data_IF_410230259308
#
_entry.id   IF_410230259308
#
_cell.length_a   1.000
_cell.length_b   1.000
_cell.length_c   1.000
_cell.angle_alpha   90.00
_cell.angle_beta   90.00
_cell.angle_gamma   90.00
#
_symmetry.space_group_name_H-M   'P 1'
#
loop_
_entity.id
_entity.type
_entity.pdbx_description
1 polymer ?
#
# COMPACT_ATOMS: atom_id res chain seq x y z
N UNK A 1 -31.97 41.27 14.47
CA UNK A 1 -31.80 39.88 15.40
C UNK A 1 -30.68 38.59 14.31
N UNK A 2 -29.40 39.50 14.38
CA UNK A 2 -28.56 38.30 13.68
C UNK A 2 -28.43 37.06 13.94
N UNK A 3 -28.77 35.90 13.19
CA UNK A 3 -28.68 34.43 13.22
C UNK A 3 -26.79 34.54 12.94
N UNK A 4 -25.96 34.61 13.66
CA UNK A 4 -24.28 33.79 13.34
C UNK A 4 -25.23 32.08 13.06
N UNK A 5 -24.54 31.72 11.72
CA UNK A 5 -24.35 30.43 11.95
C UNK A 5 -23.01 29.61 12.30
N UNK A 6 -22.82 29.51 13.03
CA UNK A 6 -21.48 28.61 13.25
C UNK A 6 -21.19 27.43 12.33
N UNK A 7 -20.41 27.51 11.74
CA UNK A 7 -19.81 26.76 10.98
C UNK A 7 -19.10 25.49 11.12
N UNK A 8 -19.82 24.28 11.50
CA UNK A 8 -18.40 23.61 12.53
C UNK A 8 -17.19 23.51 11.36
N UNK A 9 -16.50 23.52 10.73
CA UNK A 9 -15.11 22.77 10.48
C UNK A 9 -15.12 21.90 11.21
N UNK A 10 -15.32 20.57 10.86
CA UNK A 10 -14.72 19.16 11.40
C UNK A 10 -13.34 19.25 10.72
N UNK A 11 -12.21 19.31 11.57
CA UNK A 11 -10.65 19.21 11.18
C UNK A 11 -10.87 17.58 11.17
N UNK A 12 -10.61 16.89 10.06
CA UNK A 12 -10.18 15.70 9.82
C UNK A 12 -8.59 15.53 10.27
N UNK A 13 -8.34 15.01 11.05
CA UNK A 13 -7.34 14.45 11.36
C UNK A 13 -6.66 14.02 10.24
N UNK A 14 -5.57 14.82 9.62
CA UNK A 14 -5.16 14.16 7.97
C UNK A 14 -3.77 13.71 9.46
N UNK A 15 -3.94 12.61 9.09
CA UNK A 15 -2.64 11.72 9.24
C UNK A 15 -2.18 11.82 8.29
N UNK A 16 -0.29 11.87 9.40
CA UNK A 16 0.42 12.86 8.30
C UNK A 16 1.10 11.43 7.19
N UNK A 17 1.09 11.64 5.82
CA UNK A 17 1.59 11.17 5.36
C UNK A 17 0.28 10.06 4.16
N UNK A 18 -0.82 9.92 4.77
CA UNK A 18 -1.94 9.29 3.97
C UNK A 18 -3.22 10.27 3.84
N UNK A 19 -3.63 10.05 2.93
CA UNK A 19 -5.33 10.57 2.44
C UNK A 19 -6.33 10.10 2.47
N UNK A 20 -6.33 8.97 1.64
CA UNK A 20 -6.74 8.01 1.79
C UNK A 20 -6.95 6.54 2.25
N UNK A 21 -7.42 5.35 2.30
CA UNK A 21 -7.07 3.51 2.28
C UNK A 21 -6.77 2.83 1.43
N UNK A 22 -6.33 3.61 0.03
CA UNK A 22 -5.74 2.86 -0.99
C UNK A 22 -4.67 2.79 -0.89
N UNK A 23 -3.74 1.97 -1.57
CA UNK A 23 -2.25 1.54 -1.02
C UNK A 23 -1.39 2.60 -1.97
N UNK A 24 -1.62 3.24 -2.51
CA UNK A 24 -1.28 4.64 -3.75
C UNK A 24 -1.46 5.81 -3.07
N UNK A 25 -2.47 6.18 -1.91
CA UNK A 25 -2.95 7.16 -1.07
C UNK A 25 -2.14 7.79 -0.50
N UNK A 26 -0.93 7.58 -0.23
CA UNK A 26 -0.13 7.99 0.88
C UNK A 26 1.54 8.71 -0.25
N UNK A 27 2.65 9.40 0.56
CA UNK A 27 3.47 9.86 -0.16
C UNK A 27 4.48 8.87 0.55
N UNK A 28 4.71 7.83 0.93
CA UNK A 28 6.08 6.77 0.86
C UNK A 28 6.02 5.84 -0.22
N UNK A 29 4.24 5.76 -0.36
CA UNK A 29 4.01 5.21 -2.14
C UNK A 29 4.12 5.90 -3.13
N UNK A 30 3.96 6.56 -3.43
CA UNK A 30 4.35 7.54 -4.24
C UNK A 30 6.15 7.80 -4.68
N UNK A 31 7.14 7.95 -3.54
CA UNK A 31 8.01 8.52 -3.62
C UNK A 31 8.64 6.65 -4.26
N UNK A 32 8.22 5.50 -3.48
CA UNK A 32 8.24 4.21 -4.05
C UNK A 32 8.02 4.16 -5.37
N UNK A 33 7.18 4.75 -5.98
CA UNK A 33 6.58 4.60 -7.15
C UNK A 33 8.08 5.32 -8.43
N UNK A 34 8.32 6.16 -7.67
CA UNK A 34 9.37 7.41 -8.58
C UNK A 34 10.72 6.20 -8.69
N UNK A 35 10.67 5.62 -7.59
CA UNK A 35 11.87 4.56 -7.80
C UNK A 35 11.47 3.09 -8.38
N UNK A 36 10.50 2.70 -8.32
CA UNK A 36 9.77 1.72 -9.35
C UNK A 36 10.17 1.84 -11.33
N UNK A 37 10.19 3.38 -11.35
CA UNK A 37 10.25 4.05 -12.86
C UNK A 37 11.44 3.61 -13.20
N UNK A 38 12.65 3.18 -12.27
CA UNK A 38 14.21 2.94 -12.79
C UNK A 38 14.14 1.34 -12.87
N UNK A 39 13.56 0.94 -12.41
CA UNK A 39 13.49 -0.56 -12.28
C UNK A 39 13.82 -1.16 -13.16
N UNK A 40 14.55 -2.47 -13.95
CA UNK A 40 14.39 -3.21 -15.22
C UNK A 40 13.61 -4.33 -14.84
N UNK A 41 13.57 -4.86 -13.79
CA UNK A 41 13.18 -5.91 -13.70
C UNK A 41 12.27 -6.39 -12.12
N UNK A 42 11.92 -7.34 -11.31
CA UNK A 42 11.35 -7.70 -10.20
C UNK A 42 12.28 -7.57 -9.30
N UNK A 43 13.69 -7.68 -9.41
CA UNK A 43 14.04 -7.56 -8.00
C UNK A 43 13.82 -6.39 -7.09
N UNK A 44 13.38 -5.27 -7.76
CA UNK A 44 12.99 -3.81 -6.66
C UNK A 44 11.70 -4.57 -5.86
N UNK A 45 10.37 -4.98 -6.50
CA UNK A 45 9.59 -5.68 -6.02
C UNK A 45 9.94 -6.96 -5.00
N UNK A 46 11.08 -7.91 -5.15
CA UNK A 46 11.14 -8.40 -4.02
C UNK A 46 11.83 -7.93 -2.89
N UNK A 47 13.06 -6.97 -3.19
CA UNK A 47 13.48 -5.98 -2.19
C UNK A 47 12.62 -5.78 -1.31
N UNK A 48 11.78 -4.82 -1.65
CA UNK A 48 10.46 -3.71 -0.92
C UNK A 48 10.09 -5.12 -0.28
N UNK A 49 9.58 -6.50 -0.81
CA UNK A 49 8.93 -7.33 0.17
C UNK A 49 9.04 -7.51 1.36
N UNK A 50 10.31 -8.12 1.15
CA UNK A 50 11.25 -8.72 1.95
C UNK A 50 11.70 -7.47 3.19
N UNK A 51 12.01 -6.08 2.92
CA UNK A 51 12.01 -5.38 4.19
C UNK A 51 11.20 -5.56 4.97
N UNK A 52 9.92 -5.83 5.21
CA UNK A 52 8.66 -6.13 6.03
C UNK A 52 9.21 -7.24 6.85
N UNK A 53 10.09 -8.46 6.68
CA UNK A 53 10.46 -9.30 7.55
C UNK A 53 11.75 -9.22 8.44
N UNK A 54 12.41 -8.21 7.86
CA UNK A 54 13.54 -7.65 8.34
C UNK A 54 13.28 -7.37 10.05
N UNK A 55 12.73 -6.73 10.39
CA UNK A 55 12.57 -7.08 12.03
C UNK A 55 11.06 -6.88 12.43
N UNK A 56 11.26 -8.18 13.47
CA UNK A 56 10.18 -8.74 13.77
C UNK A 56 9.31 -7.84 14.98
N UNK A 57 10.30 -6.78 15.46
CA UNK A 57 9.75 -6.07 16.42
C UNK A 57 8.91 -5.01 16.17
N UNK A 58 9.83 -4.49 15.19
CA UNK A 58 8.81 -3.07 14.87
C UNK A 58 8.50 -3.15 13.11
N UNK A 59 7.70 -2.77 12.44
CA UNK A 59 7.30 -2.32 11.37
C UNK A 59 7.37 -1.08 10.93
N UNK A 60 7.88 -0.24 10.59
CA UNK A 60 7.61 1.33 10.75
C UNK A 60 6.47 1.29 9.20
N UNK A 61 5.69 2.42 9.03
CA UNK A 61 4.44 2.92 7.90
C UNK A 61 4.97 2.74 6.84
N UNK A 62 6.24 3.40 6.56
CA UNK A 62 6.64 3.72 5.14
C UNK A 62 7.25 2.28 4.39
N UNK A 63 7.67 1.37 5.33
CA UNK A 63 7.77 -0.24 4.87
C UNK A 63 6.76 -0.71 4.61
N UNK A 64 5.89 -0.36 5.47
CA UNK A 64 4.21 -1.42 5.42
C UNK A 64 3.67 -0.69 3.67
N UNK A 65 3.53 0.70 3.64
CA UNK A 65 3.08 1.01 2.89
C UNK A 65 3.60 1.03 1.15
N UNK A 66 5.11 0.97 0.99
CA UNK A 66 5.70 0.67 -0.07
C UNK A 66 5.40 -0.87 0.01
N UNK A 67 5.52 -1.61 0.90
CA UNK A 67 4.63 -2.97 0.41
C UNK A 67 4.04 -2.90 0.06
N UNK A 68 2.49 -2.58 0.16
CA UNK A 68 1.35 -2.21 0.14
C UNK A 68 0.72 -2.26 -1.52
N UNK A 69 2.11 -1.18 -1.75
CA UNK A 69 1.93 -0.94 -2.95
C UNK A 69 2.40 -2.04 -3.94
N UNK A 70 3.78 -2.31 -3.59
CA UNK A 70 4.68 -3.38 -4.16
C UNK A 70 3.67 -4.47 -4.31
N UNK A 71 2.96 -5.02 -3.48
CA UNK A 71 2.00 -6.13 -3.65
C UNK A 71 0.75 -5.94 -4.60
N UNK A 72 0.29 -4.37 -4.48
CA UNK A 72 -0.73 -3.97 -5.92
C UNK A 72 0.10 -3.84 -7.15
N UNK A 73 1.33 -3.81 -7.26
CA UNK A 73 1.94 -4.01 -8.81
C UNK A 73 2.27 -5.80 -9.07
N UNK A 74 2.12 -6.65 -7.85
CA UNK A 74 2.66 -8.17 -8.53
C UNK A 74 1.09 -8.52 -9.06
N UNK A 75 -0.08 -7.95 -8.21
CA UNK A 75 -1.87 -7.79 -8.57
C UNK A 75 -1.81 -7.44 -9.70
N UNK A 76 -1.58 -6.55 -10.34
CA UNK A 76 -1.33 -6.35 -11.83
C UNK A 76 -0.96 -6.69 -12.95
N UNK A 77 0.45 -7.17 -12.67
CA UNK A 77 1.08 -8.05 -13.43
C UNK A 77 0.55 -9.56 -13.74
N UNK A 78 -0.03 -9.45 -12.38
CA UNK A 78 -1.27 -11.08 -13.03
C UNK A 78 -2.50 -10.84 -13.84
N UNK A 79 -2.23 -9.11 -14.41
CA UNK A 79 -4.02 -8.51 -14.91
C UNK A 79 -5.34 -8.92 -14.07
N UNK A 80 -4.77 -8.46 -12.42
CA UNK A 80 -5.55 -7.85 -11.59
C UNK A 80 -5.06 -6.98 -11.13
N UNK A 81 -5.34 -5.63 -11.31
CA UNK A 81 -5.21 -4.52 -11.16
C UNK A 81 -6.18 -3.82 -10.39
N UNK A 82 -5.76 -3.15 -9.37
CA UNK A 82 -7.10 -1.98 -9.12
C UNK A 82 -6.68 -1.08 -9.92
N UNK A 83 -8.37 -0.22 -9.53
CA UNK A 83 -8.81 0.66 -10.19
C UNK A 83 -8.21 1.71 -10.76
N UNK A 84 -7.57 2.20 -9.25
CA UNK A 84 -6.76 3.63 -8.69
C UNK A 84 -5.26 3.24 -9.60
N UNK A 85 -4.89 2.61 -10.14
CA UNK A 85 -3.26 1.72 -10.03
C UNK A 85 -2.66 3.32 -11.31
N UNK A 86 -1.56 3.65 -10.83
CA UNK A 86 -0.98 5.15 -10.67
C UNK A 86 -0.76 4.30 -12.72
N UNK A 87 -0.59 5.67 -12.91
CA UNK A 87 -0.20 5.78 -14.77
C UNK A 87 1.24 5.31 -14.87
N UNK A 88 2.31 5.73 -13.92
CA UNK A 88 3.63 5.33 -14.18
C UNK A 88 3.67 3.98 -13.71
N UNK A 89 3.15 2.69 -12.63
CA UNK A 89 3.17 1.89 -12.99
C UNK A 89 2.48 0.90 -14.23
N UNK A 90 1.48 1.45 -14.96
CA UNK A 90 0.86 1.00 -16.26
C UNK A 90 2.01 1.06 -16.79
N UNK A 91 2.53 2.26 -17.14
CA UNK A 91 3.75 2.23 -17.84
C UNK A 91 4.67 1.24 -17.77
N UNK A 92 5.56 1.15 -16.47
CA UNK A 92 6.50 0.22 -15.89
C UNK A 92 6.01 -0.85 -16.41
N UNK A 93 4.79 -1.60 -16.27
CA UNK A 93 4.31 -3.27 -16.35
C UNK A 93 4.28 -3.20 -17.90
N UNK A 94 3.89 -2.08 -18.59
CA UNK A 94 3.96 -2.18 -20.32
C UNK A 94 5.66 -2.30 -20.82
N UNK A 95 6.28 -1.74 -20.02
CA UNK A 95 7.52 -1.70 -20.30
C UNK A 95 8.60 -3.19 -20.05
N UNK A 96 8.04 -3.00 -18.85
CA UNK A 96 9.08 -4.41 -18.21
C UNK A 96 8.63 -6.09 -19.20
N UNK A 97 7.00 -5.64 -18.41
CA UNK A 97 6.57 -7.19 -19.01
C UNK A 97 6.72 -8.59 -18.04
N UNK A 98 6.63 -7.89 -16.10
CA UNK A 98 7.48 -8.74 -15.30
C UNK A 98 7.00 -10.27 -15.13
N UNK A 99 7.41 -11.40 -15.43
CA UNK A 99 6.66 -12.70 -15.09
C UNK A 99 6.83 -12.95 -13.55
N UNK A 100 5.84 -13.06 -12.86
CA UNK A 100 5.78 -13.25 -11.28
C UNK A 100 5.56 -14.65 -11.18
N UNK A 101 7.25 -14.96 -10.02
CA UNK A 101 7.10 -16.43 -10.06
C UNK A 101 6.01 -16.34 -8.68
N UNK A 102 5.74 -17.78 -8.88
CA UNK A 102 5.32 -18.32 -7.09
C UNK A 102 5.73 -17.76 -6.13
N UNK A 103 7.27 -17.36 -6.00
CA UNK A 103 7.99 -17.18 -4.80
C UNK A 103 7.51 -16.15 -4.43
N UNK A 104 7.60 -14.67 -5.40
CA UNK A 104 7.10 -13.41 -5.55
C UNK A 104 6.14 -13.34 -5.12
N UNK A 105 4.97 -13.92 -5.51
CA UNK A 105 3.47 -14.07 -5.00
C UNK A 105 3.23 -14.34 -3.99
N UNK A 106 4.16 -15.25 -3.42
CA UNK A 106 3.94 -15.96 -1.63
C UNK A 106 4.44 -14.72 -1.01
N UNK A 107 5.47 -13.88 -1.52
CA UNK A 107 5.95 -12.91 -0.94
C UNK A 107 5.26 -11.69 -0.65
N UNK A 108 4.78 -11.49 -1.79
CA UNK A 108 3.59 -10.16 -1.54
C UNK A 108 2.29 -10.39 -0.60
N UNK A 109 1.83 -11.74 -0.94
CA UNK A 109 0.58 -12.47 0.06
C UNK A 109 1.39 -12.03 1.97
N UNK A 110 2.38 -12.46 1.69
CA UNK A 110 2.90 -12.72 3.11
C UNK A 110 3.17 -11.00 3.77
N UNK A 111 3.71 -10.37 2.63
CA UNK A 111 3.86 -8.87 3.42
C UNK A 111 2.66 -8.20 3.61
N UNK A 112 1.89 -8.17 2.85
CA UNK A 112 0.52 -7.48 2.94
C UNK A 112 -0.51 -8.55 4.15
N UNK A 113 -0.25 -9.64 4.03
CA UNK A 113 -0.80 -10.35 6.06
C UNK A 113 0.00 -9.75 7.06
N UNK A 114 1.37 -9.81 6.83
CA UNK A 114 1.85 -9.25 7.76
C UNK A 114 1.84 -7.80 8.32
N UNK A 115 1.60 -6.75 7.17
CA UNK A 115 1.37 -5.46 7.53
C UNK A 115 -0.27 -4.98 8.15
N UNK A 116 -1.27 -6.07 7.34
CA UNK A 116 -2.45 -5.66 7.99
C UNK A 116 -2.67 -6.62 9.20
N UNK A 117 -2.33 -7.59 9.75
CA UNK A 117 -2.47 -8.38 10.64
C UNK A 117 -1.69 -8.82 12.12
N UNK A 118 -0.34 -8.21 11.20
CA UNK A 118 0.97 -8.62 12.23
C UNK A 118 1.20 -7.04 13.46
N UNK A 119 0.91 -7.52 14.83
CA UNK A 119 1.32 -6.88 16.08
C UNK A 119 2.64 -5.70 15.76
N UNK A 120 3.55 -6.32 14.95
CA UNK A 120 4.72 -5.56 14.43
C UNK A 120 4.27 -3.67 13.73
N UNK A 121 3.42 -4.35 12.98
CA UNK A 121 3.30 -3.17 11.61
C UNK A 121 2.40 -1.68 12.65
N UNK A 122 3.51 -0.53 12.67
CA UNK A 122 2.65 0.55 12.41
C UNK A 122 2.21 1.29 12.16
N UNK A 123 2.15 0.50 10.79
CA UNK A 123 0.62 0.81 10.06
C UNK A 123 -0.89 0.70 10.24
N UNK A 124 -0.82 -0.54 10.73
CA UNK A 124 -2.01 -1.25 11.07
C UNK A 124 -2.30 -0.32 12.67
N UNK A 125 -1.53 0.06 13.55
CA UNK A 125 -1.65 1.08 14.54
C UNK A 125 -2.44 2.29 13.83
N UNK A 126 -1.80 2.97 13.05
CA UNK A 126 -2.17 4.20 12.34
C UNK A 126 -3.78 3.75 11.92
N UNK A 127 -3.64 3.18 11.52
CA UNK A 127 -5.64 2.77 10.86
C UNK A 127 -6.38 2.76 11.99
N UNK A 128 -6.02 1.41 12.82
CA UNK A 128 -6.96 1.18 14.25
C UNK A 128 -7.42 2.28 14.92
N UNK A 129 -5.98 3.91 15.04
CA UNK A 129 -6.74 4.78 15.31
C UNK A 129 -7.08 5.64 14.42
N UNK A 130 -7.49 5.83 12.98
CA UNK A 130 -7.72 6.85 12.63
C UNK A 130 -9.44 6.74 12.34
N UNK A 131 -9.97 6.14 12.62
CA UNK A 131 -11.70 5.92 12.63
C UNK A 131 -12.04 5.47 11.10
N UNK A 132 -11.25 4.68 10.40
CA UNK A 132 -11.62 4.47 8.84
C UNK A 132 -10.46 2.92 8.72
N UNK A 133 -10.77 2.20 10.09
CA UNK A 133 -10.26 1.14 10.28
C UNK A 133 -11.31 -0.02 9.40
N UNK A 134 -12.12 -0.12 9.30
CA UNK A 134 -12.92 -1.07 8.34
C UNK A 134 -12.89 -0.87 6.96
N UNK A 135 -12.68 -0.08 5.97
CA UNK A 135 -12.04 0.68 5.04
C UNK A 135 -10.40 0.41 4.46
N UNK A 136 -9.79 0.61 5.63
CA UNK A 136 -8.88 -0.34 4.91
C UNK A 136 -8.07 -1.79 5.00
N UNK A 137 -9.50 -1.99 5.79
CA UNK A 137 -9.14 -4.21 6.27
C UNK A 137 -9.50 -4.19 4.90
N UNK A 138 -10.96 -3.97 4.43
CA UNK A 138 -11.58 -4.08 3.29
C UNK A 138 -10.79 -3.99 1.75
N UNK A 139 -10.10 -3.16 1.91
CA UNK A 139 -9.23 -2.21 0.66
C UNK A 139 -7.95 -3.49 0.56
N UNK A 140 -7.34 -3.83 2.26
CA UNK A 140 -6.19 -4.98 1.88
C UNK A 140 -6.57 -6.10 1.76
N UNK A 141 -8.21 -7.00 1.98
CA UNK A 141 -8.71 -7.88 1.76
C UNK A 141 -9.16 -7.96 0.45
N UNK A 142 -9.44 -7.12 -0.50
CA UNK A 142 -9.34 -6.73 -1.82
C UNK A 142 -8.08 -7.57 -2.59
N UNK A 143 -6.98 -6.58 -1.73
CA UNK A 143 -5.78 -6.92 -2.71
C UNK A 143 -4.68 -8.29 -2.10
N UNK A 144 -5.47 -9.24 -1.04
CA UNK A 144 -5.16 -10.50 -0.57
C UNK A 144 -5.84 -11.28 -1.65
N UNK A 145 -7.30 -10.91 -2.09
CA UNK A 145 -7.97 -11.91 -3.12
C UNK A 145 -7.59 -11.95 -4.36
N UNK A 146 -6.78 -10.60 -4.82
CA UNK A 146 -6.27 -10.45 -6.56
C UNK A 146 -5.14 -11.18 -6.22
N UNK A 147 -4.45 -11.57 -5.17
CA UNK A 147 -2.93 -12.30 -5.29
C UNK A 147 -3.47 -13.65 -5.11
N UNK A 148 -4.77 -14.03 -4.79
CA UNK A 148 -4.73 -15.64 -5.08
C UNK A 148 -4.97 -16.35 -6.08
#
# INVERSE_FOLDING_TARGET
MLLVSAVLFAAASVHAGSWDVGAFDNDAALDWVNELERASDTAFLSATLRKVHMNAKFIDDDTCSSALAAAEVVAAARGRPVKSLPAEVRVWLKRVNPKISAELLASARSAVETCRDGKASDLRHLWQDSGFTKQWLDATADLLSRLS
#
